data_IF_750216293364
#
_entry.id   IF_750216293364
#
_cell.length_a   1.000
_cell.length_b   1.000
_cell.length_c   1.000
_cell.angle_alpha   90.00
_cell.angle_beta   90.00
_cell.angle_gamma   90.00
#
_symmetry.space_group_name_H-M   'P 1'
#
loop_
_entity.id
_entity.type
_entity.pdbx_description
1 polymer ?
#
# COMPACT_ATOMS: atom_id res chain seq x y z
N UNK A 1 6.18 -17.84 -7.85
CA UNK A 1 5.24 -18.61 -6.92
C UNK A 1 5.59 -17.41 -5.51
N UNK A 2 6.73 -17.29 -4.82
CA UNK A 2 6.88 -16.07 -3.58
C UNK A 2 6.61 -15.04 -3.67
N UNK A 3 5.85 -14.52 -4.24
CA UNK A 3 5.37 -13.20 -4.49
C UNK A 3 3.32 -13.10 -4.31
N UNK A 4 3.12 -14.03 -4.30
CA UNK A 4 1.98 -14.63 -4.45
C UNK A 4 0.94 -14.14 -3.26
N UNK A 5 1.67 -14.31 -1.73
CA UNK A 5 1.27 -13.00 -0.56
C UNK A 5 0.82 -11.72 -0.69
N UNK A 6 2.01 -11.15 -1.14
CA UNK A 6 2.45 -10.20 -1.52
C UNK A 6 1.87 -9.11 -2.14
N UNK A 7 1.25 -9.95 -3.24
CA UNK A 7 0.24 -9.61 -4.26
C UNK A 7 -0.94 -8.87 -3.62
N UNK A 8 -1.54 -10.03 -3.35
CA UNK A 8 -2.99 -9.76 -2.28
C UNK A 8 -2.95 -8.93 -1.09
N UNK A 9 -1.31 -8.78 -0.17
CA UNK A 9 -1.76 -7.66 0.72
C UNK A 9 -1.14 -6.42 -0.21
N UNK A 10 -0.98 -6.12 -1.25
CA UNK A 10 -0.97 -4.91 -2.13
C UNK A 10 -2.02 -4.65 -2.24
N UNK A 11 -3.32 -5.09 -2.81
CA UNK A 11 -4.62 -5.21 -3.27
C UNK A 11 -5.13 -4.85 -2.23
N UNK A 12 -5.15 -5.63 -0.86
CA UNK A 12 -5.67 -5.35 0.22
C UNK A 12 -5.21 -3.67 0.86
N UNK A 13 -3.82 -3.83 0.39
CA UNK A 13 -3.41 -2.09 0.81
C UNK A 13 -4.26 -0.76 0.41
N UNK A 14 -4.36 -1.22 -1.14
CA UNK A 14 -5.17 -0.37 -2.28
C UNK A 14 -6.65 -0.03 -1.54
N UNK A 15 -7.16 -1.31 -1.57
CA UNK A 15 -8.70 -0.99 -0.89
C UNK A 15 -8.90 -0.23 0.36
N UNK A 16 -8.09 -0.60 1.22
CA UNK A 16 -8.57 0.14 2.44
C UNK A 16 -8.25 1.24 2.39
N UNK A 17 -6.92 1.57 1.43
CA UNK A 17 -6.58 3.16 1.16
C UNK A 17 -7.47 4.05 0.60
N UNK A 18 -8.70 3.16 -0.21
CA UNK A 18 -9.71 4.17 -0.90
C UNK A 18 -11.15 4.69 -0.06
N UNK A 19 -10.75 3.19 1.35
CA UNK A 19 -12.09 2.90 1.94
C UNK A 19 -11.98 3.94 3.16
N UNK A 20 -10.18 4.47 3.56
CA UNK A 20 -9.82 4.76 4.81
C UNK A 20 -8.79 5.59 4.40
N UNK A 21 -9.52 7.17 4.65
CA UNK A 21 -8.33 8.11 3.73
C UNK A 21 -8.03 9.08 4.99
N UNK A 22 -8.47 8.86 6.68
CA UNK A 22 -7.78 9.05 7.72
C UNK A 22 -6.53 8.30 8.14
N UNK A 23 -6.58 6.90 7.56
CA UNK A 23 -5.27 6.18 7.90
C UNK A 23 -3.72 6.27 7.20
N UNK A 24 -2.77 6.40 8.18
CA UNK A 24 -1.27 6.70 7.60
C UNK A 24 -1.37 5.31 6.37
N UNK A 25 0.06 5.67 5.80
CA UNK A 25 0.56 4.37 5.12
C UNK A 25 1.25 3.37 5.64
N UNK A 26 1.91 4.09 7.20
CA UNK A 26 2.48 2.99 8.17
C UNK A 26 1.21 1.98 8.62
N UNK A 27 -0.12 2.69 9.13
CA UNK A 27 -1.13 1.89 9.58
C UNK A 27 -1.80 0.76 8.84
N UNK A 28 -1.82 1.55 7.48
CA UNK A 28 -2.38 0.94 6.49
C UNK A 28 -1.51 -0.57 5.57
N UNK A 29 -0.52 -0.58 5.77
CA UNK A 29 0.92 -1.48 5.79
C UNK A 29 0.69 -2.42 6.39
N UNK A 30 0.39 -2.08 7.95
CA UNK A 30 0.53 -3.49 8.73
C UNK A 30 -0.72 -3.86 8.89
N UNK A 31 -1.89 -3.45 8.77
CA UNK A 31 -3.22 -3.98 8.19
C UNK A 31 -3.51 -4.90 7.41
N UNK A 32 -2.61 -4.31 6.08
CA UNK A 32 -2.35 -5.53 5.08
C UNK A 32 -1.49 -6.37 5.62
N UNK A 33 -0.75 -6.37 6.66
CA UNK A 33 0.11 -7.69 6.99
C UNK A 33 1.67 -7.62 6.18
N UNK A 34 1.89 -6.38 6.33
CA UNK A 34 3.29 -6.10 5.86
C UNK A 34 4.37 -5.90 7.19
N UNK A 35 5.04 -6.28 7.66
CA UNK A 35 5.75 -6.42 8.56
C UNK A 35 7.00 -4.87 8.76
N UNK A 36 7.35 -4.93 7.19
CA UNK A 36 8.83 -4.27 7.10
C UNK A 36 8.31 -3.09 6.43
N UNK A 37 8.56 -1.65 6.59
CA UNK A 37 8.40 -0.85 5.87
C UNK A 37 9.35 -1.00 4.71
N UNK A 38 10.78 -1.05 4.68
CA UNK A 38 11.60 -1.25 3.24
C UNK A 38 11.15 -2.21 2.54
N UNK A 39 10.66 -3.45 3.06
CA UNK A 39 10.61 -4.47 1.43
C UNK A 39 9.01 -3.94 1.09
N UNK A 40 7.69 -3.44 2.00
CA UNK A 40 6.90 -2.65 1.64
C UNK A 40 7.09 -2.09 0.17
N UNK A 41 7.74 -1.04 1.15
CA UNK A 41 8.08 -0.12 0.04
C UNK A 41 9.25 -0.01 -1.30
N UNK A 42 9.90 -1.05 -1.74
CA UNK A 42 10.07 -1.55 -2.80
C UNK A 42 9.21 -2.59 -3.24
N UNK A 43 8.41 -3.36 -2.82
CA UNK A 43 7.66 -3.79 -3.64
C UNK A 43 6.73 -3.44 -4.06
N UNK A 44 6.10 -2.29 -3.34
CA UNK A 44 5.17 -1.44 -3.73
C UNK A 44 5.64 -0.58 -5.07
N UNK A 45 6.30 -0.24 -4.43
CA UNK A 45 7.06 0.70 -6.33
C UNK A 45 7.52 0.12 -6.65
N UNK A 46 7.88 -1.33 -6.52
CA UNK A 46 8.56 -2.40 -8.25
C UNK A 46 7.12 -2.26 -8.86
N UNK A 47 6.03 -2.87 -8.08
CA UNK A 47 4.26 -2.87 -8.98
C UNK A 47 3.76 -1.33 -9.44
N UNK A 48 3.72 -0.67 -8.66
CA UNK A 48 3.14 0.77 -8.98
C UNK A 48 3.35 1.93 -9.67
N UNK A 49 4.72 1.49 -10.17
CA UNK A 49 5.83 2.75 -10.04
C UNK A 49 6.22 4.29 -9.41
N UNK A 50 5.28 4.09 -8.00
CA UNK A 50 5.39 4.80 -7.65
C UNK A 50 5.33 4.45 -5.78
N UNK A 51 5.87 5.48 -5.22
CA UNK A 51 6.00 5.25 -3.57
C UNK A 51 4.47 5.07 -2.96
N UNK A 52 4.20 4.32 -1.98
CA UNK A 52 3.11 4.33 -0.62
C UNK A 52 2.24 5.96 -0.49
N UNK A 53 3.20 6.55 -0.57
CA UNK A 53 3.27 8.26 0.03
C UNK A 53 2.27 9.03 -1.09
N UNK A 54 2.85 8.92 -2.37
CA UNK A 54 2.92 9.31 -3.59
C UNK A 54 1.13 8.93 -4.20
N UNK A 55 1.06 7.79 -3.87
CA UNK A 55 -0.07 7.32 -4.20
C UNK A 55 -1.29 7.30 -3.05
N UNK A 56 -0.81 7.72 -1.77
CA UNK A 56 -2.49 8.42 -0.80
C UNK A 56 -2.48 9.63 -1.52
N UNK A 57 -1.50 10.12 -1.83
CA UNK A 57 -1.54 11.69 -2.07
C UNK A 57 -2.56 11.69 -3.15
N UNK A 58 -2.17 11.52 -3.92
CA UNK A 58 -3.22 10.87 -5.47
C UNK A 58 -4.78 10.51 -5.16
N UNK A 59 -4.88 9.56 -4.08
CA UNK A 59 -6.30 9.19 -4.04
C UNK A 59 -6.99 10.08 -2.90
N UNK A 60 -6.45 11.17 -2.81
CA UNK A 60 -6.77 12.48 -1.65
C UNK A 60 -7.04 13.65 -2.47
N UNK A 61 -6.88 13.60 -4.00
CA UNK A 61 -6.92 14.74 -4.85
C UNK A 61 -7.98 14.04 -5.61
N UNK A 62 -8.06 12.87 -5.93
CA UNK A 62 -9.36 12.21 -6.82
C UNK A 62 -10.57 12.12 -6.12
N UNK A 63 -10.72 12.71 -4.90
CA UNK A 63 -12.04 12.65 -4.06
C UNK A 63 -12.53 13.63 -3.90
#
# INVERSE_FOLDING_TARGET
MKDYPNFNRLQYFKEQAALRKELTVKELMFMSGFTSRSSFYRYFASIEKMSPSEYMERLQQEG
#
